data_IF_863323535904
#
_entry.id   IF_863323535904
#
_cell.length_a   1.000
_cell.length_b   1.000
_cell.length_c   1.000
_cell.angle_alpha   90.00
_cell.angle_beta   90.00
_cell.angle_gamma   90.00
#
_symmetry.space_group_name_H-M   'P 1'
#
loop_
_entity.id
_entity.type
_entity.pdbx_description
1 polymer ?
#
# COMPACT_ATOMS: atom_id res chain seq x y z
N UNK A 1 -4.66 63.83 -60.38
CA UNK A 1 -4.16 61.99 -60.60
C UNK A 1 -3.48 62.15 -59.55
N UNK A 2 -4.43 61.23 -58.35
CA UNK A 2 -4.07 61.24 -56.78
C UNK A 2 -4.05 60.03 -56.59
N UNK A 3 -3.16 58.96 -56.97
CA UNK A 3 -3.37 57.58 -56.20
C UNK A 3 -3.13 57.65 -54.69
N UNK A 4 -4.63 56.85 -54.07
CA UNK A 4 -4.61 56.69 -52.34
C UNK A 4 -4.09 55.00 -52.49
N UNK A 5 -2.88 55.40 -51.74
CA UNK A 5 -2.59 54.13 -51.34
C UNK A 5 -2.93 53.64 -50.28
N UNK A 6 -3.75 52.54 -49.99
CA UNK A 6 -4.52 51.99 -48.77
C UNK A 6 -3.54 51.01 -48.37
N UNK A 7 -2.46 51.48 -47.20
CA UNK A 7 -2.18 49.99 -46.52
C UNK A 7 -3.37 49.30 -45.46
N UNK A 8 -2.80 48.13 -45.57
CA UNK A 8 -4.08 46.96 -44.96
C UNK A 8 -3.08 46.67 -43.89
N UNK A 9 -3.74 47.21 -43.02
CA UNK A 9 -2.46 46.37 -41.74
C UNK A 9 -3.26 45.44 -41.34
N UNK A 10 -2.39 44.15 -41.20
CA UNK A 10 -3.08 42.57 -40.85
C UNK A 10 -2.60 42.70 -39.40
N UNK A 11 -3.97 42.60 -38.53
CA UNK A 11 -3.73 42.42 -37.12
C UNK A 11 -3.62 40.82 -36.60
N UNK A 12 -2.86 40.14 -37.10
CA UNK A 12 -2.29 39.25 -36.59
C UNK A 12 -2.64 38.56 -34.71
N UNK A 13 -4.25 38.24 -34.51
CA UNK A 13 -4.67 38.02 -33.34
C UNK A 13 -4.13 36.84 -32.82
N UNK A 14 -3.10 36.68 -32.01
CA UNK A 14 -2.34 35.49 -31.68
C UNK A 14 -3.43 35.22 -30.42
N UNK A 15 -4.39 34.00 -30.89
CA UNK A 15 -4.74 33.76 -29.65
C UNK A 15 -3.71 32.79 -28.73
N UNK A 16 -3.29 33.29 -27.65
CA UNK A 16 -2.80 32.32 -26.32
C UNK A 16 -3.60 32.08 -26.21
N UNK A 17 -4.16 30.31 -26.22
CA UNK A 17 -4.33 29.21 -25.84
C UNK A 17 -4.04 28.74 -24.68
N UNK A 18 -3.98 29.83 -23.51
CA UNK A 18 -3.91 29.15 -21.98
C UNK A 18 -4.46 27.64 -21.88
N UNK A 19 -4.01 26.64 -21.83
CA UNK A 19 -4.40 25.58 -21.57
C UNK A 19 -4.00 25.62 -19.90
N UNK A 20 -4.79 26.31 -19.30
CA UNK A 20 -4.79 25.74 -17.39
C UNK A 20 -5.18 24.24 -17.76
N UNK A 21 -4.44 23.42 -17.52
CA UNK A 21 -4.11 21.89 -17.01
C UNK A 21 -4.45 22.92 -15.32
N UNK A 22 -5.66 22.61 -15.14
CA UNK A 22 -5.85 22.32 -13.65
C UNK A 22 -5.66 21.38 -13.13
N UNK A 23 -4.60 21.75 -12.44
CA UNK A 23 -3.91 19.94 -11.41
C UNK A 23 -5.09 20.02 -10.65
N UNK A 24 -5.47 18.59 -11.41
CA UNK A 24 -7.01 18.13 -10.60
C UNK A 24 -6.13 17.29 -8.97
N UNK A 25 -6.23 17.59 -8.05
CA UNK A 25 -5.83 16.36 -7.42
C UNK A 25 -6.55 15.32 -7.59
N UNK A 26 -5.52 14.36 -7.16
CA UNK A 26 -6.07 13.05 -7.61
C UNK A 26 -6.52 11.79 -6.33
N UNK A 27 -7.99 11.93 -6.75
CA UNK A 27 -8.44 10.95 -5.76
C UNK A 27 -9.05 10.10 -6.14
N UNK A 28 -8.80 9.01 -5.25
CA UNK A 28 -10.01 7.62 -5.52
C UNK A 28 -10.54 7.55 -4.53
N UNK A 29 -11.72 7.30 -4.35
CA UNK A 29 -12.86 6.26 -3.66
C UNK A 29 -11.91 4.95 -3.32
N UNK A 30 -12.02 4.57 -2.19
CA UNK A 30 -11.19 3.82 -1.55
C UNK A 30 -12.90 2.76 -1.19
N UNK A 31 -12.78 1.27 -1.40
CA UNK A 31 -13.94 0.26 -0.69
C UNK A 31 -12.75 -1.03 -0.39
N UNK A 32 -13.11 -1.49 0.55
CA UNK A 32 -13.01 -3.02 1.18
C UNK A 32 -13.11 -4.14 0.16
N UNK A 33 -12.45 -4.77 -0.28
CA UNK A 33 -12.45 -5.79 -1.40
C UNK A 33 -13.42 -7.08 -0.32
N UNK A 34 -13.48 -6.80 1.03
CA UNK A 34 -13.88 -8.08 1.88
C UNK A 34 -14.97 -7.48 2.22
N UNK A 35 -15.44 -6.20 2.10
CA UNK A 35 -17.07 -6.01 2.83
C UNK A 35 -17.09 -4.53 2.09
N UNK A 36 -17.47 -4.39 0.56
CA UNK A 36 -17.75 -2.90 -0.10
C UNK A 36 -18.50 -2.19 0.65
N UNK A 37 -19.40 -2.69 1.52
CA UNK A 37 -20.65 -1.78 2.06
C UNK A 37 -20.11 -1.06 3.64
N UNK A 38 -18.95 -1.55 4.05
CA UNK A 38 -18.90 -1.50 5.10
C UNK A 38 -17.35 -0.26 5.61
N UNK A 39 -16.41 -0.38 4.27
CA UNK A 39 -15.17 0.50 4.37
C UNK A 39 -14.76 1.41 2.79
N UNK A 40 -15.51 2.47 2.94
CA UNK A 40 -15.90 3.58 2.18
C UNK A 40 -15.04 4.79 2.65
N UNK A 41 -14.04 5.07 1.50
CA UNK A 41 -13.24 6.51 2.23
C UNK A 41 -12.64 7.08 0.73
N UNK A 42 -12.20 7.65 1.42
CA UNK A 42 -10.78 8.10 -0.06
C UNK A 42 -9.40 8.45 0.17
N UNK A 43 -8.50 8.15 -1.17
CA UNK A 43 -7.24 8.24 -1.01
C UNK A 43 -6.64 9.35 -1.89
N UNK A 44 -5.64 9.57 -1.88
CA UNK A 44 -4.74 10.74 -2.04
C UNK A 44 -3.78 9.66 -3.17
N UNK A 45 -3.97 10.04 -4.72
CA UNK A 45 -3.06 9.36 -5.61
C UNK A 45 -1.77 10.02 -5.99
N UNK A 46 -0.55 9.79 -5.75
CA UNK A 46 0.23 10.63 -6.13
C UNK A 46 1.22 9.62 -6.84
N UNK A 47 2.69 10.08 -7.16
CA UNK A 47 3.72 9.21 -7.54
C UNK A 47 5.19 9.24 -7.04
N UNK A 48 5.96 8.25 -6.75
CA UNK A 48 7.02 8.13 -6.41
C UNK A 48 7.70 7.33 -7.01
N UNK A 49 9.08 8.16 -7.64
CA UNK A 49 9.39 7.29 -8.82
C UNK A 49 8.39 6.79 -9.90
N UNK A 50 8.59 5.49 -10.31
CA UNK A 50 8.09 4.92 -11.41
C UNK A 50 6.48 4.31 -10.57
N UNK A 51 6.29 4.35 -9.25
CA UNK A 51 5.31 4.00 -8.51
C UNK A 51 4.32 4.68 -8.31
N UNK A 52 2.94 4.10 -8.86
CA UNK A 52 1.46 5.08 -8.22
C UNK A 52 1.28 4.47 -6.82
N UNK A 53 1.60 5.61 -5.85
CA UNK A 53 1.33 5.26 -4.27
C UNK A 53 -0.23 6.09 -4.16
N UNK A 54 -1.06 5.17 -3.23
CA UNK A 54 -1.78 5.90 -2.59
C UNK A 54 -1.80 6.44 -0.89
N UNK A 55 -2.04 7.45 -0.38
CA UNK A 55 -2.08 7.80 0.71
C UNK A 55 -3.41 8.07 1.42
N UNK A 56 -4.03 7.01 2.72
CA UNK A 56 -5.04 7.13 2.83
C UNK A 56 -5.14 6.78 4.30
N UNK A 57 -6.23 7.15 5.07
CA UNK A 57 -6.43 6.26 6.30
C UNK A 57 -6.27 5.26 6.26
N UNK A 58 -5.48 5.07 7.20
CA UNK A 58 -5.57 3.18 7.60
C UNK A 58 -6.98 2.30 8.18
N UNK A 59 -7.72 2.55 8.59
CA UNK A 59 -8.97 2.12 9.14
C UNK A 59 -9.92 2.25 7.19
N UNK A 60 -10.24 2.82 6.30
CA UNK A 60 -10.48 3.07 5.29
C UNK A 60 -9.72 1.70 4.48
N UNK A 61 -9.24 1.33 4.77
CA UNK A 61 -8.62 0.07 4.11
C UNK A 61 -9.34 -1.62 4.42
N UNK A 62 -10.06 -0.71 5.59
CA UNK A 62 -10.72 -2.35 6.40
C UNK A 62 -9.76 -3.76 7.01
N UNK A 63 -10.18 -4.35 7.67
CA UNK A 63 -9.67 -5.05 8.08
C UNK A 63 -8.77 -5.82 7.57
N UNK A 64 -9.12 -5.81 6.52
CA UNK A 64 -8.12 -7.08 5.47
C UNK A 64 -7.19 -6.26 4.77
N UNK A 65 -6.58 -4.92 4.77
CA UNK A 65 -5.88 -4.25 4.51
C UNK A 65 -5.29 -4.61 2.62
N UNK A 66 -6.55 -4.77 1.81
CA UNK A 66 -6.69 -4.77 0.95
C UNK A 66 -7.44 -3.93 0.37
N UNK A 67 -7.51 -2.34 0.08
CA UNK A 67 -8.01 -1.47 -0.89
C UNK A 67 -8.14 -2.05 -2.00
N UNK A 68 -9.65 -1.78 -2.99
CA UNK A 68 -9.72 -1.41 -4.11
C UNK A 68 -10.19 0.34 -4.35
N UNK A 69 -9.58 0.60 -5.62
CA UNK A 69 -9.53 2.35 -5.21
C UNK A 69 -10.71 2.65 -6.77
N UNK A 70 -11.23 3.26 -6.90
CA UNK A 70 -12.15 3.80 -8.42
C UNK A 70 -11.82 5.18 -8.71
N UNK A 71 -10.74 5.33 -9.52
CA UNK A 71 -10.17 6.87 -9.78
C UNK A 71 -11.69 7.69 -10.12
N UNK A 72 -11.60 8.97 -10.45
CA UNK A 72 -12.29 10.10 -10.53
C UNK A 72 -12.51 10.39 -12.43
N UNK A 73 -13.74 9.97 -12.67
CA UNK A 73 -14.10 10.77 -13.29
C UNK A 73 -14.13 9.84 -15.07
N UNK A 74 -12.76 8.65 -14.77
CA UNK A 74 -12.61 7.55 -15.57
C UNK A 74 -13.09 6.09 -15.36
N UNK A 75 -14.00 5.47 -14.89
CA UNK A 75 -14.12 4.71 -14.40
C UNK A 75 -12.87 3.59 -14.06
N UNK A 76 -11.83 4.13 -13.80
CA UNK A 76 -10.49 3.17 -13.89
C UNK A 76 -10.33 2.76 -12.30
N UNK A 77 -9.91 1.21 -12.36
CA UNK A 77 -9.82 0.82 -11.35
C UNK A 77 -8.67 0.22 -11.08
N UNK A 78 -8.42 0.10 -9.51
CA UNK A 78 -7.18 -0.32 -9.05
C UNK A 78 -7.08 -1.30 -7.77
N UNK A 79 -5.87 -1.82 -7.07
CA UNK A 79 -5.89 -2.27 -6.06
C UNK A 79 -4.41 -1.83 -5.67
N UNK A 80 -4.53 -2.58 -4.03
CA UNK A 80 -3.23 -2.92 -3.35
C UNK A 80 -2.98 -3.95 -2.96
N UNK A 81 -2.21 -4.61 -2.94
CA UNK A 81 -1.74 -5.83 -2.06
C UNK A 81 -1.94 -5.55 -0.12
N UNK A 82 -1.30 -4.43 -0.04
CA UNK A 82 -1.00 -4.23 1.24
C UNK A 82 -1.27 -2.52 1.54
N UNK A 83 -1.05 -2.41 3.23
CA UNK A 83 -1.40 -1.35 3.59
C UNK A 83 0.36 -1.00 4.73
N UNK A 84 1.31 -0.50 4.31
CA UNK A 84 2.17 0.17 5.58
C UNK A 84 1.35 1.42 6.15
N UNK A 85 1.29 0.82 7.07
CA UNK A 85 1.09 2.16 8.75
C UNK A 85 2.17 3.12 8.28
N UNK A 86 1.57 4.15 8.42
CA UNK A 86 2.60 5.60 8.73
C UNK A 86 2.17 6.19 10.05
N UNK A 87 1.65 5.66 11.17
CA UNK A 87 1.22 6.51 12.13
C UNK A 87 0.02 7.35 12.02
N UNK A 88 -0.49 7.90 13.45
CA UNK A 88 -1.74 8.40 13.34
C UNK A 88 -3.23 8.28 12.18
N UNK A 89 -3.32 6.95 11.85
CA UNK A 89 -3.88 6.44 11.08
C UNK A 89 -3.81 6.60 9.85
N UNK A 90 -2.64 7.39 9.23
CA UNK A 90 -2.15 7.38 8.06
C UNK A 90 -1.34 6.27 7.41
N UNK A 91 -1.95 5.48 6.19
CA UNK A 91 -1.69 4.47 5.59
C UNK A 91 -1.29 5.43 4.20
N UNK A 92 -0.59 4.02 3.45
CA UNK A 92 0.45 4.18 2.35
C UNK A 92 0.20 2.88 1.70
N UNK A 93 -0.32 2.82 0.18
CA UNK A 93 -0.13 1.60 -0.46
C UNK A 93 -0.21 1.73 -1.98
N UNK A 94 0.50 0.61 -2.18
CA UNK A 94 1.15 0.90 -3.41
C UNK A 94 0.41 -0.01 -4.42
N UNK A 95 -0.24 0.81 -5.80
CA UNK A 95 -1.25 0.84 -6.39
C UNK A 95 -1.11 0.33 -7.76
N UNK A 96 -1.93 -0.65 -8.18
CA UNK A 96 -2.16 -1.42 -9.55
C UNK A 96 -3.72 -1.44 -10.00
N UNK A 97 -3.11 -1.91 -11.82
CA UNK A 97 -4.36 -1.61 -12.14
C UNK A 97 -4.50 0.01 -13.04
N UNK A 98 -5.82 0.09 -13.56
CA UNK A 98 -5.80 1.13 -15.12
C UNK A 98 -6.17 2.83 -14.07
N UNK A 99 -5.72 2.51 -12.27
CA UNK A 99 -6.31 4.23 -11.88
C UNK A 99 -5.03 4.17 -11.50
N UNK A 100 -3.48 3.31 -11.76
CA UNK A 100 -2.25 4.00 -12.19
C UNK A 100 -2.15 5.41 -13.54
N UNK A 101 -3.27 5.51 -13.98
CA UNK A 101 -2.94 6.74 -14.91
C UNK A 101 -3.34 7.65 -14.50
N UNK A 102 -3.83 7.45 -13.15
CA UNK A 102 -4.56 8.81 -12.64
C UNK A 102 -3.56 9.50 -11.34
N UNK A 103 -2.00 8.64 -11.58
CA UNK A 103 -1.55 9.38 -10.78
C UNK A 103 -0.39 10.62 -11.29
N UNK A 104 -1.00 11.54 -12.01
CA UNK A 104 -0.54 12.49 -12.61
C UNK A 104 0.89 13.37 -11.84
N UNK A 105 0.69 13.65 -10.68
CA UNK A 105 1.63 14.38 -9.92
C UNK A 105 2.69 13.54 -8.79
N UNK A 106 4.64 13.73 -8.72
CA UNK A 106 4.90 13.44 -8.54
C UNK A 106 4.86 13.83 -7.22
N UNK A 107 5.11 13.10 -5.79
CA UNK A 107 4.91 13.81 -4.03
C UNK A 107 6.07 15.04 -4.01
N UNK A 108 7.33 14.87 -5.24
CA UNK A 108 8.11 16.09 -4.63
C UNK A 108 7.35 17.66 -5.39
N UNK A 109 6.48 17.62 -6.67
CA UNK A 109 5.67 18.54 -6.88
C UNK A 109 5.05 18.90 -6.09
N UNK A 110 4.11 18.59 -5.07
CA UNK A 110 3.02 19.26 -4.49
C UNK A 110 3.82 20.28 -3.05
N UNK A 111 3.33 21.11 -3.21
CA UNK A 111 3.35 22.14 -2.71
C UNK A 111 3.61 21.83 -0.96
N UNK A 112 4.29 22.07 -0.24
CA UNK A 112 4.63 21.81 1.46
C UNK A 112 4.44 23.08 2.36
N UNK A 113 4.11 23.98 1.60
CA UNK A 113 3.84 25.65 2.18
C UNK A 113 2.19 25.33 3.12
N UNK A 114 2.07 24.89 3.66
CA UNK A 114 0.84 24.62 4.06
C UNK A 114 0.34 25.42 4.86
N UNK A 115 1.21 25.93 5.46
CA UNK A 115 0.91 27.29 6.33
C UNK A 115 1.01 28.57 5.96
N UNK A 116 1.52 28.88 4.84
CA UNK A 116 1.19 30.11 4.03
C UNK A 116 0.20 29.64 3.17
N UNK A 117 -0.30 28.73 2.56
CA UNK A 117 -1.85 28.94 2.11
C UNK A 117 -2.94 28.71 3.25
N UNK A 118 -2.51 28.65 4.36
CA UNK A 118 -4.10 28.35 5.24
C UNK A 118 -3.57 29.76 5.32
N UNK A 119 -2.99 30.61 5.69
CA UNK A 119 -2.45 32.14 6.54
C UNK A 119 -3.47 33.01 6.11
N UNK A 120 -4.52 33.33 6.60
CA UNK A 120 -5.58 34.72 6.07
C UNK A 120 -6.49 33.81 5.52
N UNK A 121 -6.76 32.65 5.55
CA UNK A 121 -7.80 31.80 4.54
C UNK A 121 -8.64 31.18 5.62
N UNK A 122 -9.84 31.41 6.04
CA UNK A 122 -11.25 30.64 7.34
C UNK A 122 -11.64 30.04 6.41
N UNK A 123 -11.68 29.79 5.08
CA UNK A 123 -12.71 28.91 4.21
C UNK A 123 -11.73 27.67 3.37
N UNK A 124 -11.91 26.61 3.46
CA UNK A 124 -11.29 25.57 2.35
C UNK A 124 -12.66 24.56 2.44
N UNK A 125 -12.29 24.06 0.78
CA UNK A 125 -12.93 23.29 0.19
C UNK A 125 -12.50 21.62 0.44
N UNK A 126 -13.67 20.74 1.27
CA UNK A 126 -12.90 19.46 1.59
C UNK A 126 -13.84 18.41 -0.06
N UNK A 127 -12.75 17.85 -0.80
CA UNK A 127 -13.21 17.20 -1.75
C UNK A 127 -13.46 15.36 -1.85
N UNK A 128 -13.98 14.82 -2.46
CA UNK A 128 -14.10 13.60 -2.54
C UNK A 128 -14.65 13.18 -3.72
N UNK A 129 -14.30 12.05 -4.18
CA UNK A 129 -14.98 11.18 -4.91
C UNK A 129 -16.23 10.47 -4.54
N UNK A 130 -17.05 10.53 -5.53
CA UNK A 130 -18.86 9.61 -5.37
C UNK A 130 -18.41 8.20 -5.56
N UNK A 131 -19.24 7.03 -5.63
CA UNK A 131 -19.66 6.10 -6.10
C UNK A 131 -19.69 5.83 -7.38
N UNK A 132 -19.60 6.75 -7.90
CA UNK A 132 -19.93 6.87 -9.94
C UNK A 132 -18.75 7.77 -10.34
N UNK A 133 -17.96 7.84 -9.83
CA UNK A 133 -16.52 8.69 -10.12
C UNK A 133 -16.57 9.98 -10.18
N UNK A 134 -17.93 10.68 -9.71
CA UNK A 134 -17.80 11.82 -9.77
C UNK A 134 -17.24 12.98 -8.57
N UNK A 135 -16.90 14.12 -9.11
CA UNK A 135 -16.37 14.96 -7.63
C UNK A 135 -17.32 15.83 -6.57
N UNK A 136 -17.34 15.30 -5.64
CA UNK A 136 -18.08 16.21 -4.40
C UNK A 136 -17.08 17.13 -3.82
N UNK A 137 -17.91 18.33 -3.66
CA UNK A 137 -17.46 19.25 -2.89
C UNK A 137 -18.16 20.07 -1.85
N UNK A 138 -17.39 20.22 -0.71
CA UNK A 138 -17.82 20.78 0.58
C UNK A 138 -17.04 22.15 1.23
N UNK A 139 -17.98 23.09 1.31
CA UNK A 139 -17.05 24.05 1.65
C UNK A 139 -16.88 24.02 2.86
N UNK A 140 -16.61 24.41 3.63
CA UNK A 140 -15.77 23.93 5.19
C UNK A 140 -14.44 25.26 5.89
N UNK A 141 -14.80 25.81 7.10
CA UNK A 141 -13.96 26.46 7.54
C UNK A 141 -13.16 25.51 8.32
N UNK A 142 -12.07 26.05 8.62
CA UNK A 142 -10.48 25.75 9.59
C UNK A 142 -10.83 26.65 10.35
N UNK A 143 -11.51 25.68 11.70
CA UNK A 143 -11.32 26.43 12.88
C UNK A 143 -10.70 26.79 14.43
N UNK A 144 -9.61 25.62 13.94
CA UNK A 144 -8.49 25.15 14.49
C UNK A 144 -7.22 24.92 13.43
N UNK A 145 -5.76 25.47 13.95
CA UNK A 145 -4.66 24.62 13.07
C UNK A 145 -3.80 24.79 14.80
N UNK A 146 -2.96 23.37 14.89
CA UNK A 146 -2.58 23.29 15.51
C UNK A 146 -0.59 23.81 15.47
N UNK A 147 -0.50 24.22 14.29
CA UNK A 147 0.38 24.63 13.66
C UNK A 147 1.65 23.65 13.52
N UNK A 148 1.37 22.40 13.73
CA UNK A 148 2.53 21.31 13.41
C UNK A 148 1.70 20.15 12.51
N UNK A 149 0.74 19.13 12.74
CA UNK A 149 0.14 18.30 12.35
C UNK A 149 -1.07 18.53 11.94
N UNK A 150 -2.14 18.92 12.90
CA UNK A 150 -3.71 18.83 12.48
C UNK A 150 -4.02 19.85 11.90
N UNK A 151 -5.17 19.98 11.60
CA UNK A 151 -6.40 21.10 10.89
C UNK A 151 -7.67 20.66 11.59
N UNK A 152 -8.71 21.48 12.29
CA UNK A 152 -10.01 21.19 12.71
C UNK A 152 -10.21 21.84 11.87
N UNK A 153 -11.39 21.25 11.03
CA UNK A 153 -12.54 22.15 9.86
C UNK A 153 -13.98 21.48 10.05
N UNK A 154 -14.98 22.76 10.17
CA UNK A 154 -16.50 22.61 10.32
C UNK A 154 -16.94 22.46 8.88
N UNK A 155 -18.03 21.82 8.79
CA UNK A 155 -19.15 22.81 7.13
C UNK A 155 -19.37 23.76 7.41
N UNK A 156 -19.68 24.86 6.62
CA UNK A 156 -19.80 26.54 6.79
C UNK A 156 -21.25 26.42 6.62
N UNK A 157 -22.35 25.15 6.34
CA UNK A 157 -23.60 25.21 5.91
C UNK A 157 -23.79 24.11 7.41
N UNK A 158 -24.59 24.56 8.38
CA UNK A 158 -25.22 23.47 9.09
C UNK A 158 -25.76 22.55 8.75
N UNK A 159 -26.39 22.41 7.60
CA UNK A 159 -27.53 21.35 6.83
C UNK A 159 -26.53 20.47 6.19
N UNK A 160 -25.25 20.88 6.38
CA UNK A 160 -24.16 19.65 5.62
C UNK A 160 -23.39 19.19 6.75
N UNK A 161 -22.92 18.02 6.58
CA UNK A 161 -22.10 17.45 7.39
C UNK A 161 -21.43 16.39 6.70
N UNK A 162 -20.10 16.41 8.00
CA UNK A 162 -19.12 15.36 7.24
C UNK A 162 -19.40 14.16 7.57
N UNK A 163 -19.31 12.81 6.98
CA UNK A 163 -19.78 11.83 7.11
C UNK A 163 -18.98 10.38 7.07
N UNK A 164 -19.21 9.47 7.89
CA UNK A 164 -18.64 8.16 6.77
C UNK A 164 -18.59 7.83 5.31
N UNK A 165 -17.75 8.08 5.09
CA UNK A 165 -17.08 8.00 3.26
C UNK A 165 -15.86 9.03 3.32
N UNK A 166 -16.13 10.19 4.00
CA UNK A 166 -15.03 11.12 4.00
C UNK A 166 -13.67 11.10 3.98
N UNK A 167 -13.59 10.31 5.48
CA UNK A 167 -12.09 9.74 5.62
C UNK A 167 -11.41 9.96 4.11
N UNK A 168 -10.11 10.54 4.22
CA UNK A 168 -9.38 10.93 3.51
C UNK A 168 -9.38 11.51 1.89
N UNK A 169 -10.77 12.42 2.18
CA UNK A 169 -10.99 13.42 1.87
C UNK A 169 -9.96 14.54 1.88
N UNK A 170 -9.34 15.16 0.41
CA UNK A 170 -8.39 16.00 0.59
C UNK A 170 -8.91 17.65 0.75
N UNK A 171 -8.55 18.01 1.71
CA UNK A 171 -8.63 19.65 2.32
C UNK A 171 -8.18 20.50 1.16
N UNK A 172 -8.50 21.48 0.21
CA UNK A 172 -8.22 22.20 -1.23
C UNK A 172 -8.26 23.70 -0.46
N UNK A 173 -7.31 24.27 -0.69
CA UNK A 173 -7.04 26.05 -0.90
C UNK A 173 -7.06 25.98 -2.44
N UNK A 174 -8.54 26.59 -2.80
CA UNK A 174 -8.03 27.04 -4.51
C UNK A 174 -7.79 25.56 -4.93
N UNK A 175 -6.60 25.17 -5.69
CA UNK A 175 -6.65 24.36 -6.22
C UNK A 175 -5.34 22.92 -5.79
N UNK A 176 -4.92 23.98 -4.42
CA UNK A 176 -3.85 23.38 -3.71
C UNK A 176 -4.18 22.13 -2.75
N UNK A 177 -3.57 21.15 -2.37
CA UNK A 177 -3.95 20.61 -1.50
C UNK A 177 -3.24 20.92 0.15
N UNK A 178 -4.21 21.19 0.96
CA UNK A 178 -3.95 21.18 2.42
C UNK A 178 -3.67 20.16 3.42
N UNK A 179 -4.51 19.25 3.20
CA UNK A 179 -4.11 18.17 4.46
C UNK A 179 -5.16 17.04 4.00
N UNK A 180 -5.00 16.11 4.50
CA UNK A 180 -6.49 14.72 4.46
C UNK A 180 -7.31 14.22 5.73
N UNK A 181 -8.24 14.50 4.99
CA UNK A 181 -9.08 14.05 6.41
C UNK A 181 -9.21 12.77 6.91
N UNK A 182 -8.86 12.66 8.59
CA UNK A 182 -9.00 11.17 9.13
C UNK A 182 -9.66 11.23 9.87
N UNK A 183 -10.55 11.72 10.37
CA UNK A 183 -11.50 11.05 11.10
C UNK A 183 -12.68 12.44 11.37
N UNK A 184 -13.47 12.20 11.78
CA UNK A 184 -14.62 13.71 12.11
C UNK A 184 -15.71 13.48 13.72
N UNK A 185 -15.61 14.07 14.31
CA UNK A 185 -16.35 13.97 15.71
C UNK A 185 -17.62 14.02 15.25
N UNK A 186 -18.51 12.86 15.26
CA UNK A 186 -19.80 12.79 15.31
C UNK A 186 -20.82 13.50 16.37
N UNK A 187 -20.07 14.06 17.48
CA UNK A 187 -20.97 14.60 18.22
C UNK A 187 -20.47 16.43 17.85
N UNK A 188 -19.57 16.94 17.30
CA UNK A 188 -19.84 18.42 17.34
C UNK A 188 -19.00 18.40 15.35
N UNK A 189 -19.46 17.38 14.70
CA UNK A 189 -19.50 17.57 13.30
C UNK A 189 -18.20 18.61 12.88
N UNK A 190 -17.11 18.24 13.67
CA UNK A 190 -15.95 18.75 13.75
C UNK A 190 -14.73 17.52 12.88
N UNK A 191 -14.62 17.83 12.07
CA UNK A 191 -12.92 16.88 11.36
C UNK A 191 -11.82 17.20 11.57
N UNK A 192 -10.81 15.98 12.30
CA UNK A 192 -9.70 16.34 12.04
C UNK A 192 -8.77 15.97 10.44
N UNK A 193 -8.06 16.69 10.41
CA UNK A 193 -7.63 16.64 9.02
C UNK A 193 -5.95 16.79 9.60
N UNK A 194 -5.13 15.49 8.89
CA UNK A 194 -3.98 15.67 9.15
C UNK A 194 -2.87 16.82 8.07
N UNK A 195 -2.54 17.48 8.14
CA UNK A 195 -1.24 18.50 7.01
C UNK A 195 -0.63 17.67 6.22
N UNK A 196 -0.59 18.30 4.97
CA UNK A 196 -0.62 17.84 3.92
C UNK A 196 1.12 18.01 3.79
N UNK A 197 1.87 18.26 4.53
CA UNK A 197 3.35 18.92 4.20
C UNK A 197 3.83 17.68 5.43
N UNK A 198 2.39 16.57 6.54
CA UNK A 198 3.73 15.93 7.54
C UNK A 198 2.59 14.91 6.93
N UNK A 199 1.98 14.66 5.74
CA UNK A 199 1.50 13.61 5.02
C UNK A 199 2.50 13.04 3.79
N UNK A 200 3.17 14.49 3.29
CA UNK A 200 4.39 14.36 2.42
C UNK A 200 5.39 13.84 2.87
N UNK A 201 6.00 14.36 4.01
CA UNK A 201 7.04 14.34 4.75
C UNK A 201 6.70 12.53 5.14
N UNK A 202 6.11 11.97 5.97
CA UNK A 202 5.88 10.60 6.40
C UNK A 202 6.09 9.67 5.19
N UNK A 203 5.01 9.89 3.51
CA UNK A 203 5.29 9.00 2.54
C UNK A 203 6.91 8.85 2.39
N UNK A 204 7.42 10.07 2.00
CA UNK A 204 8.50 10.22 1.38
C UNK A 204 9.70 9.21 2.51
N UNK A 205 9.67 9.58 3.55
CA UNK A 205 10.75 8.97 4.85
C UNK A 205 10.92 7.70 4.55
N UNK A 206 9.17 7.09 4.83
CA UNK A 206 8.96 5.36 4.19
C UNK A 206 9.42 5.20 3.13
N UNK A 207 9.17 5.72 1.87
CA UNK A 207 9.05 5.31 0.45
C UNK A 207 11.26 5.37 0.42
N UNK A 208 11.98 6.24 0.88
CA UNK A 208 13.23 6.64 0.98
C UNK A 208 13.91 5.36 1.59
N UNK A 209 13.00 4.55 2.74
CA UNK A 209 13.81 3.86 3.79
C UNK A 209 13.59 2.18 3.17
N UNK A 210 12.36 2.43 2.08
CA UNK A 210 12.23 1.31 1.51
C UNK A 210 13.24 0.83 0.12
N UNK A 211 13.90 2.20 -0.16
CA UNK A 211 14.89 2.41 -1.12
C UNK A 211 15.76 2.14 -0.82
N UNK A 212 16.13 2.35 0.19
CA UNK A 212 17.63 1.78 0.77
C UNK A 212 17.86 0.36 1.40
N UNK A 213 16.52 0.00 1.88
CA UNK A 213 16.36 -1.11 2.17
C UNK A 213 17.03 -2.39 0.84
N UNK A 214 16.68 -2.04 -0.13
CA UNK A 214 16.59 -2.62 -1.52
C UNK A 214 17.86 -2.22 -2.09
N UNK A 215 18.88 -1.49 -2.02
CA UNK A 215 20.21 -1.15 -2.30
C UNK A 215 20.67 -2.28 -2.24
N UNK A 216 21.33 -3.82 -3.28
CA UNK A 216 22.28 -4.03 -2.56
C UNK A 216 23.31 -3.52 -2.54
N UNK A 217 24.66 -3.47 -1.66
CA UNK A 217 25.74 -2.98 -1.69
C UNK A 217 26.47 -4.20 -2.60
N UNK A 218 26.82 -3.20 -3.88
CA UNK A 218 27.68 -4.08 -4.94
C UNK A 218 27.03 -5.14 -5.54
N UNK A 219 27.00 -5.08 -6.63
CA UNK A 219 27.35 -6.21 -7.58
C UNK A 219 28.42 -7.63 -7.13
N UNK A 220 27.44 -8.31 -6.31
CA UNK A 220 27.95 -9.69 -6.01
C UNK A 220 26.66 -10.18 -6.37
N UNK A 221 26.96 -11.46 -7.63
CA UNK A 221 26.29 -12.58 -7.86
C UNK A 221 25.73 -13.05 -6.93
N UNK A 222 23.74 -12.71 -7.39
CA UNK A 222 23.25 -13.40 -6.23
C UNK A 222 23.35 -14.70 -5.69
N UNK A 223 23.93 -14.69 -4.71
CA UNK A 223 24.37 -15.87 -3.88
C UNK A 223 22.55 -16.00 -3.69
N UNK A 224 21.88 -16.66 -3.90
CA UNK A 224 20.30 -16.76 -3.41
C UNK A 224 20.17 -16.49 -1.50
N UNK A 225 19.76 -15.50 -1.20
CA UNK A 225 19.50 -15.22 0.04
C UNK A 225 18.43 -16.42 0.64
N UNK A 226 18.92 -17.04 1.67
CA UNK A 226 17.65 -18.04 2.09
C UNK A 226 16.68 -17.07 3.10
N UNK A 227 15.78 -16.66 2.77
CA UNK A 227 15.08 -15.83 3.24
C UNK A 227 14.00 -17.06 4.40
N UNK A 228 14.14 -17.71 4.55
CA UNK A 228 13.41 -18.38 5.09
C UNK A 228 14.56 -18.93 6.95
N UNK A 229 15.47 -18.32 6.48
CA UNK A 229 16.60 -19.08 7.20
C UNK A 229 16.79 -17.50 8.39
N UNK A 230 16.95 -18.66 9.73
CA UNK A 230 16.91 -17.34 10.99
C UNK A 230 18.15 -16.82 11.29
N UNK A 231 19.14 -16.77 10.46
CA UNK A 231 20.40 -15.89 10.29
C UNK A 231 19.81 -14.72 9.71
N UNK A 232 19.33 -15.02 8.68
CA UNK A 232 18.66 -13.48 7.93
C UNK A 232 17.44 -13.06 8.41
N UNK A 233 16.81 -13.19 9.25
CA UNK A 233 15.35 -12.79 10.23
C UNK A 233 14.67 -13.56 10.02
N UNK A 234 14.01 -14.91 9.12
CA UNK A 234 13.54 -15.49 9.40
C UNK A 234 12.89 -16.59 9.93
N UNK A 235 11.96 -16.57 10.52
CA UNK A 235 11.12 -17.80 11.83
C UNK A 235 9.92 -18.69 11.52
N UNK A 236 9.57 -19.77 12.23
CA UNK A 236 8.69 -20.43 12.58
C UNK A 236 7.42 -19.36 13.08
N UNK A 237 6.40 -19.54 12.49
CA UNK A 237 5.65 -18.22 13.05
C UNK A 237 4.07 -19.04 13.71
N UNK A 238 4.36 -20.63 12.87
CA UNK A 238 2.92 -21.14 13.56
C UNK A 238 3.05 -23.02 12.82
N UNK A 239 2.65 -23.71 13.98
CA UNK A 239 2.00 -25.02 13.01
C UNK A 239 1.41 -26.26 13.70
N UNK A 240 0.67 -26.86 13.32
CA UNK A 240 -0.68 -27.87 13.62
C UNK A 240 0.04 -28.93 14.34
N UNK A 241 1.48 -29.66 14.41
CA UNK A 241 1.55 -30.91 15.14
C UNK A 241 2.78 -30.54 16.09
N UNK A 242 2.86 -31.53 17.22
CA UNK A 242 3.31 -31.68 18.02
C UNK A 242 4.75 -32.11 17.78
N UNK A 243 5.96 -31.73 18.08
CA UNK A 243 7.37 -32.27 17.52
C UNK A 243 7.72 -33.68 18.76
N UNK A 244 8.11 -34.72 18.05
CA UNK A 244 8.57 -35.78 18.67
C UNK A 244 9.31 -35.33 20.01
N UNK A 245 9.70 -34.74 20.53
CA UNK A 245 10.39 -34.21 21.15
C UNK A 245 11.13 -33.10 21.15
N UNK A 246 12.16 -32.56 22.32
CA UNK A 246 12.33 -31.34 22.27
C UNK A 246 13.39 -30.67 21.40
N UNK A 247 14.46 -31.68 20.52
CA UNK A 247 15.59 -31.60 19.73
C UNK A 247 15.22 -31.58 18.45
N UNK A 248 13.87 -31.72 18.21
CA UNK A 248 13.23 -31.64 16.90
C UNK A 248 11.98 -31.11 16.61
N UNK A 249 12.21 -29.91 17.19
CA UNK A 249 11.18 -28.61 17.52
C UNK A 249 11.14 -28.26 15.94
N UNK A 250 10.31 -27.06 15.78
CA UNK A 250 9.56 -26.43 14.41
C UNK A 250 10.60 -25.67 13.97
N UNK A 251 11.29 -24.44 15.36
CA UNK A 251 12.04 -23.83 15.10
C UNK A 251 13.20 -24.54 14.18
N UNK A 252 13.86 -25.52 14.23
CA UNK A 252 15.01 -26.57 13.64
C UNK A 252 15.02 -26.17 11.85
N UNK A 253 13.95 -25.61 11.46
CA UNK A 253 13.44 -25.38 9.86
C UNK A 253 13.96 -24.15 9.22
N UNK A 254 14.73 -23.46 9.96
CA UNK A 254 14.82 -21.97 9.82
C UNK A 254 16.37 -21.87 10.33
N UNK A 255 17.01 -23.09 11.12
CA UNK A 255 18.03 -23.01 11.43
C UNK A 255 19.20 -23.95 11.10
N UNK A 256 20.54 -22.91 10.13
CA UNK A 256 21.43 -23.73 9.82
C UNK A 256 22.32 -24.91 10.64
N UNK A 257 23.02 -25.71 9.91
CA UNK A 257 24.01 -26.30 10.94
C UNK A 257 23.17 -26.85 12.36
N UNK A 258 21.92 -27.29 12.50
CA UNK A 258 21.54 -28.13 13.61
C UNK A 258 21.45 -29.62 13.21
N UNK A 259 22.02 -30.47 13.88
CA UNK A 259 22.02 -31.96 13.64
C UNK A 259 20.79 -32.59 13.42
N UNK A 260 19.55 -32.28 14.25
CA UNK A 260 18.55 -32.80 14.36
C UNK A 260 17.22 -31.87 12.78
N UNK A 261 17.19 -32.40 12.28
CA UNK A 261 15.76 -32.15 11.52
C UNK A 261 14.25 -32.15 12.40
N UNK A 262 13.59 -31.05 12.07
CA UNK A 262 12.45 -31.21 12.81
C UNK A 262 11.57 -32.52 12.84
N UNK A 263 10.74 -32.88 13.28
CA UNK A 263 9.90 -34.10 13.21
C UNK A 263 8.69 -34.06 13.98
N UNK A 264 7.70 -34.79 13.74
CA UNK A 264 6.41 -34.93 14.11
C UNK A 264 5.82 -35.72 14.34
N UNK A 265 5.10 -35.89 15.45
CA UNK A 265 4.77 -36.80 15.57
C UNK A 265 2.55 -36.17 14.55
N UNK A 266 2.37 -36.94 13.32
CA UNK A 266 1.35 -36.36 13.15
C UNK A 266 0.34 -37.94 12.95
N UNK A 267 -0.92 -37.05 14.11
CA UNK A 267 -2.19 -37.63 14.28
C UNK A 267 -3.28 -37.04 13.33
N UNK A 268 -2.92 -35.62 12.56
CA UNK A 268 -3.55 -34.89 11.81
C UNK A 268 -3.14 -34.39 10.37
N UNK A 269 -3.50 -35.00 9.36
CA UNK A 269 -3.03 -34.41 8.47
C UNK A 269 -3.95 -33.10 7.92
N UNK A 270 -3.90 -32.28 6.60
CA UNK A 270 -2.60 -32.26 6.33
C UNK A 270 -1.06 -31.79 7.89
N UNK A 271 -0.09 -31.84 7.69
CA UNK A 271 0.66 -31.32 8.68
C UNK A 271 1.37 -29.82 8.20
N UNK A 272 0.76 -29.04 9.02
CA UNK A 272 1.38 -27.51 8.65
C UNK A 272 1.94 -26.69 8.92
N UNK A 273 2.64 -25.63 8.74
CA UNK A 273 4.09 -25.09 9.53
C UNK A 273 3.88 -23.73 8.40
N UNK A 274 3.83 -22.70 9.26
CA UNK A 274 3.80 -21.18 8.80
C UNK A 274 5.10 -20.62 9.08
N UNK A 275 5.95 -20.00 8.12
CA UNK A 275 7.23 -19.45 8.17
C UNK A 275 6.59 -17.88 7.82
N UNK A 276 7.78 -17.01 8.95
CA UNK A 276 7.78 -15.68 8.45
C UNK A 276 8.92 -15.02 7.65
N UNK A 277 8.97 -14.53 6.26
CA UNK A 277 10.24 -14.36 5.52
C UNK A 277 11.00 -13.30 6.63
N UNK A 278 12.27 -13.14 6.22
CA UNK A 278 13.09 -12.12 6.88
C UNK A 278 13.04 -11.06 5.54
N UNK A 279 13.06 -9.50 5.98
CA UNK A 279 12.60 -8.60 5.43
C UNK A 279 11.02 -8.17 4.73
N UNK A 280 10.13 -8.74 5.72
CA UNK A 280 8.89 -8.58 5.67
C UNK A 280 8.20 -9.48 4.17
N UNK A 281 7.48 -8.32 3.85
CA UNK A 281 6.38 -8.90 2.39
C UNK A 281 7.99 -8.44 1.31
N UNK A 282 8.41 -10.07 0.86
CA UNK A 282 9.41 -9.95 -0.12
C UNK A 282 9.25 -10.54 -1.30
N UNK A 283 9.56 -10.89 -2.50
CA UNK A 283 9.20 -11.58 -3.83
C UNK A 283 10.57 -13.00 -3.54
N UNK A 284 9.86 -13.96 -3.65
CA UNK A 284 9.97 -14.98 -4.34
C UNK A 284 9.95 -15.87 -4.96
N UNK A 285 11.02 -17.22 -5.78
CA UNK A 285 10.94 -17.36 -6.94
C UNK A 285 11.05 -18.92 -6.99
N UNK A 286 11.85 -19.23 -5.32
CA UNK A 286 11.70 -20.93 -5.20
C UNK A 286 11.42 -21.29 -3.66
N UNK A 287 11.15 -22.30 -3.31
CA UNK A 287 11.10 -22.95 -2.05
C UNK A 287 11.58 -24.55 -2.00
N UNK A 288 13.01 -24.54 -1.04
CA UNK A 288 13.29 -26.12 -1.16
C UNK A 288 12.72 -26.22 0.24
N UNK A 289 13.08 -27.67 0.32
CA UNK A 289 13.06 -28.38 1.62
C UNK A 289 14.49 -29.41 1.16
N UNK A 290 14.79 -29.40 2.41
CA UNK A 290 16.35 -29.96 2.78
C UNK A 290 16.14 -31.19 3.62
N UNK A 291 15.80 -32.69 2.94
CA UNK A 291 15.74 -34.08 3.53
C UNK A 291 17.03 -34.16 3.91
N UNK A 292 18.40 -33.97 3.80
CA UNK A 292 19.95 -34.43 3.61
C UNK A 292 20.18 -34.95 4.80
N UNK A 293 19.75 -34.78 5.73
CA UNK A 293 19.58 -35.52 7.27
C UNK A 293 18.50 -35.98 7.91
N UNK A 294 17.59 -36.68 6.83
CA UNK A 294 16.96 -37.39 7.37
C UNK A 294 17.21 -39.22 6.68
N UNK A 295 17.60 -39.46 7.92
CA UNK A 295 17.86 -40.75 7.15
C UNK A 295 16.73 -41.96 6.06
N UNK A 296 15.65 -41.78 6.66
CA UNK A 296 14.42 -42.64 6.22
C UNK A 296 13.88 -42.21 5.31
N UNK A 297 13.60 -42.11 4.13
CA UNK A 297 13.16 -41.31 3.04
C UNK A 297 11.48 -41.50 3.38
N UNK A 298 11.01 -42.69 4.15
CA UNK A 298 9.63 -42.53 4.57
C UNK A 298 9.13 -41.58 5.48
N UNK A 299 10.02 -40.56 5.61
CA UNK A 299 9.85 -39.62 7.30
C UNK A 299 9.95 -38.41 6.19
N UNK A 300 10.35 -38.43 5.06
CA UNK A 300 9.99 -36.87 3.80
C UNK A 300 8.35 -36.93 3.43
N UNK A 301 7.71 -36.15 3.40
CA UNK A 301 6.74 -35.49 3.03
C UNK A 301 6.99 -35.84 1.49
N UNK A 302 5.76 -36.98 0.96
CA UNK A 302 5.61 -37.53 -0.03
C UNK A 302 4.96 -36.39 -0.95
N UNK A 303 3.78 -35.26 -0.52
CA UNK A 303 3.07 -34.50 -1.34
C UNK A 303 3.01 -32.78 -0.38
N UNK A 304 3.51 -31.77 -0.87
CA UNK A 304 3.59 -30.65 -0.27
C UNK A 304 2.36 -29.80 -1.57
N UNK A 305 1.83 -28.86 -0.44
CA UNK A 305 1.01 -27.55 -0.62
C UNK A 305 1.62 -26.13 -0.08
N UNK A 306 1.83 -25.11 -0.99
CA UNK A 306 3.08 -24.37 -0.85
C UNK A 306 1.68 -22.76 -1.14
N UNK A 307 1.15 -22.34 -0.11
CA UNK A 307 0.63 -21.25 0.54
C UNK A 307 1.64 -19.76 1.04
N UNK A 308 1.21 -19.17 0.16
CA UNK A 308 1.54 -17.62 0.46
C UNK A 308 1.04 -16.55 1.06
N UNK A 309 1.08 -15.77 2.34
CA UNK A 309 0.77 -14.62 2.80
C UNK A 309 1.57 -13.21 2.09
N UNK A 310 0.91 -12.45 2.14
CA UNK A 310 1.33 -10.49 2.00
C UNK A 310 0.80 -10.01 2.76
N UNK A 311 -0.38 -10.39 3.69
CA UNK A 311 -1.19 -9.42 4.92
C UNK A 311 0.11 -9.19 6.05
N UNK A 312 0.18 -8.48 7.08
CA UNK A 312 0.72 -8.36 7.76
C UNK A 312 -0.53 -8.52 9.28
N UNK A 313 -1.73 -8.05 9.05
CA UNK A 313 -2.95 -8.26 10.22
C UNK A 313 -3.66 -9.57 10.18
N UNK A 314 -4.28 -10.19 9.41
CA UNK A 314 -5.00 -11.48 9.34
C UNK A 314 -4.25 -12.41 8.22
N UNK A 315 -3.50 -13.20 8.00
CA UNK A 315 -3.60 -13.82 7.08
C UNK A 315 -4.41 -14.56 6.47
N UNK A 316 -4.06 -14.50 5.12
CA UNK A 316 -4.84 -14.70 3.78
C UNK A 316 -4.06 -15.83 2.73
N UNK A 317 -4.07 -16.93 3.50
CA UNK A 317 -3.92 -17.65 2.70
C UNK A 317 -3.81 -18.14 1.24
N UNK A 318 -3.13 -17.91 0.26
CA UNK A 318 -3.48 -17.99 -1.37
C UNK A 318 -2.75 -19.34 -1.88
N UNK A 319 -2.66 -20.47 -2.61
CA UNK A 319 -2.00 -21.40 -2.77
C UNK A 319 -1.38 -20.98 -4.20
N UNK A 320 -0.09 -21.28 -3.87
CA UNK A 320 0.91 -21.03 -5.19
C UNK A 320 1.27 -22.30 -6.02
N UNK A 321 1.26 -23.65 -5.11
CA UNK A 321 1.06 -25.14 -6.15
C UNK A 321 0.59 -26.23 -5.05
N UNK A 322 0.67 -26.94 -5.47
CA UNK A 322 0.30 -28.48 -4.55
C UNK A 322 0.60 -29.68 -5.78
N UNK A 323 1.80 -30.05 -5.43
CA UNK A 323 2.54 -31.46 -6.36
C UNK A 323 2.81 -32.38 -5.13
N UNK A 324 3.64 -33.74 -6.00
CA UNK A 324 4.27 -34.36 -5.02
C UNK A 324 5.79 -33.52 -4.72
N UNK A 325 6.34 -34.22 -3.63
CA UNK A 325 7.83 -33.40 -3.36
C UNK A 325 8.33 -34.73 -3.93
N UNK A 326 9.58 -34.34 -4.78
CA UNK A 326 10.63 -34.70 -5.66
C UNK A 326 12.16 -34.60 -4.56
N UNK A 327 12.36 -35.08 -3.80
CA UNK A 327 13.83 -35.06 -3.23
C UNK A 327 14.84 -35.94 -4.23
N UNK A 328 15.42 -35.24 -5.05
CA UNK A 328 17.01 -36.21 -5.78
C UNK A 328 18.04 -36.51 -5.07
N UNK A 329 18.93 -36.93 -6.17
CA UNK A 329 19.46 -37.96 -5.26
C UNK A 329 20.41 -36.83 -4.31
N UNK A 330 20.74 -35.45 -4.53
CA UNK A 330 20.96 -34.74 -3.19
C UNK A 330 20.68 -34.37 -1.90
N UNK A 331 19.07 -35.12 -1.82
CA UNK A 331 17.86 -35.08 -0.96
C UNK A 331 17.30 -33.44 -1.11
N UNK A 332 17.36 -32.78 -1.70
CA UNK A 332 16.28 -31.59 -1.55
C UNK A 332 15.23 -31.53 -3.07
N UNK A 333 14.00 -31.54 -2.46
CA UNK A 333 13.30 -31.34 -3.22
C UNK A 333 13.18 -29.45 -3.40
N UNK A 334 13.33 -29.34 -4.76
CA UNK A 334 13.20 -27.67 -4.98
C UNK A 334 11.61 -27.26 -5.81
N UNK A 335 11.01 -26.35 -5.52
CA UNK A 335 9.62 -26.19 -6.17
C UNK A 335 9.89 -24.63 -6.64
N UNK A 336 10.18 -24.31 -7.66
CA UNK A 336 9.93 -23.43 -8.69
C UNK A 336 8.31 -22.53 -9.43
N UNK A 337 8.43 -21.24 -9.42
CA UNK A 337 7.28 -20.55 -9.41
C UNK A 337 7.71 -19.31 -9.78
N UNK A 338 6.64 -18.50 -10.98
CA UNK A 338 6.82 -17.17 -10.88
C UNK A 338 7.40 -16.35 -10.39
N UNK A 339 8.12 -15.27 -10.17
CA UNK A 339 7.73 -14.54 -9.35
C UNK A 339 6.83 -13.81 -8.46
N UNK A 340 6.89 -14.04 -6.94
CA UNK A 340 5.61 -13.77 -5.80
C UNK A 340 5.89 -13.18 -4.81
N UNK A 341 5.09 -12.51 -4.51
CA UNK A 341 4.78 -11.85 -3.65
C UNK A 341 4.41 -12.86 -2.05
N UNK A 342 5.18 -12.81 -1.08
CA UNK A 342 4.94 -13.04 0.23
C UNK A 342 5.53 -12.46 1.16
N UNK A 343 4.66 -12.63 2.25
CA UNK A 343 5.53 -11.93 3.96
C UNK A 343 5.64 -13.81 4.26
N UNK A 344 4.69 -14.44 4.47
CA UNK A 344 4.91 -15.74 4.91
C UNK A 344 4.76 -16.77 3.75
N UNK A 345 4.98 -18.16 4.18
CA UNK A 345 5.16 -19.48 3.62
C UNK A 345 4.13 -20.16 4.78
N UNK A 346 3.76 -21.39 4.12
CA UNK A 346 2.90 -22.13 5.10
C UNK A 346 2.97 -23.61 3.59
#
# INVERSE_FOLDING_TARGET
MTLSERAATLATCITFCLTCTTAAAQQALVRSYSDPALSIGQAFLTRYGAHCIALLPVHVAGEAGIPAFLGEGSGSMGESDDISDLGDDLGLARVSGSVTQDCGYSISTISRAVSSLISGQGIATLRSVNSDGTVAQMAVAIVDDDGRMFLRVRPTNDRVQIRKGHSGSLLMIGDQPVGMLLSVSSRHGVGKVLRLDTVLSRAEDHMAAQSHAGQPAGETTAASSDLAAAANGGSVSGWNSLPVDAAHRPSNLVMDGLAQPWRTVATDWPVEIELDLAGGKVVITRIELDGRDIPDAAELPGRVEILVNISSEKPRWRSLLSREADFGDDGIAAFTFAPTWARQVR
#
